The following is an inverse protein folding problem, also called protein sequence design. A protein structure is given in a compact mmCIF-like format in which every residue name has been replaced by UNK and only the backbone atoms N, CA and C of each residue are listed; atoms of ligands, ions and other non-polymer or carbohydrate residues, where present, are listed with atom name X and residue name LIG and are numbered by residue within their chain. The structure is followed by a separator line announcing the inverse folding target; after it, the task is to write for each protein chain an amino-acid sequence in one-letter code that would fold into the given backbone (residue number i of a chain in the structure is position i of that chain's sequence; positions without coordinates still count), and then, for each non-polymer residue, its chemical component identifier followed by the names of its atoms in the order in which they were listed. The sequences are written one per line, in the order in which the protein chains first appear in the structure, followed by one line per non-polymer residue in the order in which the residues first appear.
data_IF_923798125902
#
_entry.id   IF_923798125902
#
_cell.length_a   1.000
_cell.length_b   1.000
_cell.length_c   1.000
_cell.angle_alpha   90.00
_cell.angle_beta   90.00
_cell.angle_gamma   90.00
#
_symmetry.space_group_name_H-M   'P 1'
#
loop_
_entity.id
_entity.type
_entity.pdbx_description
1 polymer ?
#
# COMPACT_ATOMS: atom_id res chain seq x y z
N UNK A 1 -30.38 10.33 -2.25
CA UNK A 1 -29.29 11.38 -2.35
C UNK A 1 -28.37 10.50 -2.74
N UNK A 2 -28.17 10.81 -4.33
CA UNK A 2 -26.66 9.44 -4.92
C UNK A 2 -25.51 9.99 -4.45
N UNK A 3 -24.93 9.15 -3.60
CA UNK A 3 -23.52 9.16 -3.17
C UNK A 3 -22.42 9.85 -4.45
N UNK A 4 -21.04 10.62 -3.95
CA UNK A 4 -20.15 10.71 -5.36
C UNK A 4 -20.19 9.45 -6.29
N UNK A 5 -20.77 9.71 -7.50
CA UNK A 5 -20.34 8.74 -8.68
C UNK A 5 -19.31 8.51 -8.86
N UNK A 6 -19.03 7.31 -9.72
CA UNK A 6 -17.81 7.34 -10.20
C UNK A 6 -17.30 8.38 -11.55
N UNK A 7 -18.46 9.37 -12.05
CA UNK A 7 -18.15 10.66 -12.95
C UNK A 7 -17.43 11.76 -11.90
N UNK A 8 -17.85 12.03 -10.69
CA UNK A 8 -17.21 12.58 -9.90
C UNK A 8 -16.01 12.85 -9.03
N UNK A 9 -15.70 11.34 -9.04
CA UNK A 9 -14.41 10.80 -8.47
C UNK A 9 -13.51 11.09 -9.67
N UNK A 10 -13.77 10.86 -10.88
CA UNK A 10 -13.02 10.75 -12.08
C UNK A 10 -12.50 12.47 -12.26
N UNK A 11 -13.66 13.50 -12.28
CA UNK A 11 -13.18 15.01 -12.17
C UNK A 11 -12.45 15.14 -11.13
N UNK A 12 -12.62 14.90 -9.60
CA UNK A 12 -11.73 15.05 -8.76
C UNK A 12 -10.10 14.73 -9.17
N UNK A 13 -10.70 13.48 -9.51
CA UNK A 13 -8.69 13.16 -10.21
C UNK A 13 -7.75 13.94 -11.18
N UNK A 14 -9.15 14.60 -11.91
CA UNK A 14 -8.45 15.02 -13.02
C UNK A 14 -7.82 16.17 -12.14
N UNK A 15 -8.69 16.95 -11.77
CA UNK A 15 -7.99 18.46 -10.80
C UNK A 15 -7.09 18.00 -10.17
N UNK A 16 -6.47 16.81 -9.19
CA UNK A 16 -5.62 16.81 -8.57
C UNK A 16 -4.08 16.56 -9.21
N UNK A 17 -4.63 15.63 -10.60
CA UNK A 17 -3.51 15.33 -11.34
C UNK A 17 -2.76 16.86 -12.15
N UNK A 18 -3.78 17.83 -12.56
CA UNK A 18 -3.28 18.92 -13.12
C UNK A 18 -2.17 19.74 -11.93
N UNK A 19 -2.95 19.74 -10.49
CA UNK A 19 -1.90 20.21 -9.46
C UNK A 19 -0.88 19.80 -9.26
N UNK A 20 -0.77 18.43 -9.32
CA UNK A 20 0.72 17.28 -8.74
C UNK A 20 1.12 17.09 -9.75
N UNK A 21 0.57 17.06 -11.52
CA UNK A 21 0.98 16.23 -12.52
C UNK A 21 0.77 14.73 -12.54
N UNK A 22 0.54 14.62 -13.71
CA UNK A 22 0.24 12.94 -13.83
C UNK A 22 1.80 11.60 -13.16
N UNK A 23 2.62 12.58 -13.66
CA UNK A 23 3.72 12.13 -12.70
C UNK A 23 4.41 11.55 -11.73
N UNK A 24 3.44 12.79 -10.62
CA UNK A 24 3.73 11.97 -9.28
C UNK A 24 3.11 10.83 -8.60
N UNK A 25 1.60 10.94 -8.88
CA UNK A 25 0.88 10.07 -8.33
C UNK A 25 1.52 8.46 -8.19
N UNK A 26 2.00 8.03 -10.03
CA UNK A 26 2.85 7.04 -9.88
C UNK A 26 4.17 6.84 -8.85
N UNK A 27 4.31 7.91 -8.98
CA UNK A 27 6.01 8.18 -8.06
C UNK A 27 5.62 7.45 -6.84
N UNK A 28 5.02 8.65 -6.28
CA UNK A 28 4.27 8.04 -4.60
C UNK A 28 3.85 6.87 -4.24
N UNK A 29 3.47 6.17 -5.44
CA UNK A 29 2.45 5.09 -5.36
C UNK A 29 3.08 3.68 -5.27
N UNK A 30 4.55 4.18 -6.07
CA UNK A 30 4.98 3.10 -6.20
C UNK A 30 6.37 2.73 -4.64
N UNK A 31 6.37 3.90 -4.10
CA UNK A 31 7.23 3.71 -2.95
C UNK A 31 5.84 3.04 -1.93
N UNK A 32 4.72 3.92 -2.02
CA UNK A 32 3.78 3.32 -0.62
C UNK A 32 3.37 1.91 -1.18
N UNK A 33 3.58 1.38 -2.51
CA UNK A 33 3.12 0.29 -2.92
C UNK A 33 4.40 -0.79 -2.42
N UNK A 34 5.55 -0.42 -2.43
CA UNK A 34 6.80 -1.59 -2.29
C UNK A 34 6.79 -1.22 -0.22
N UNK A 35 6.35 0.01 0.11
CA UNK A 35 6.17 -0.49 2.05
C UNK A 35 4.81 -1.39 2.12
N UNK A 36 4.38 -1.36 1.91
CA UNK A 36 2.79 -2.37 1.80
C UNK A 36 3.35 -3.35 1.62
N UNK A 37 3.32 -3.69 0.44
CA UNK A 37 3.95 -5.40 -0.05
C UNK A 37 5.18 -5.52 1.01
N UNK A 38 6.25 -4.85 1.74
CA UNK A 38 7.36 -5.32 2.58
C UNK A 38 6.46 -5.41 3.50
N UNK A 39 5.05 -4.41 4.12
CA UNK A 39 4.99 -4.70 5.78
C UNK A 39 4.10 -5.96 5.46
N UNK A 40 3.27 -6.12 4.62
CA UNK A 40 2.51 -7.28 4.13
C UNK A 40 3.09 -8.91 4.33
N UNK A 41 4.26 -8.72 3.93
CA UNK A 41 5.05 -10.31 3.60
C UNK A 41 6.11 -10.03 5.25
N UNK A 42 6.49 -9.28 5.78
CA UNK A 42 6.83 -9.69 6.99
C UNK A 42 5.57 -10.00 8.19
N UNK A 43 5.04 -9.43 8.18
CA UNK A 43 3.37 -9.37 8.89
C UNK A 43 3.37 -10.93 8.59
N UNK A 44 3.23 -11.74 7.48
CA UNK A 44 2.57 -12.70 6.71
C UNK A 44 3.68 -13.46 7.38
N UNK A 45 4.53 -13.73 7.77
CA UNK A 45 6.03 -14.25 7.85
C UNK A 45 5.87 -15.05 9.53
N UNK A 46 5.92 -13.92 10.34
CA UNK A 46 5.72 -13.91 11.59
C UNK A 46 4.36 -14.70 11.93
N UNK A 47 2.92 -14.30 11.21
CA UNK A 47 2.11 -15.00 11.73
C UNK A 47 2.20 -16.94 11.06
N UNK A 48 2.92 -17.21 10.17
CA UNK A 48 3.43 -18.49 9.58
C UNK A 48 4.54 -19.02 10.17
N UNK A 49 5.39 -18.45 11.29
CA UNK A 49 6.09 -18.82 11.75
C UNK A 49 5.73 -19.97 13.80
N UNK A 50 5.55 -21.27 13.46
CA UNK A 50 5.29 -22.27 14.15
C UNK A 50 6.21 -21.82 15.32
N UNK A 51 5.61 -21.86 17.06
CA UNK A 51 6.48 -21.26 18.30
C UNK A 51 8.14 -22.07 18.17
N UNK A 52 8.48 -23.40 17.30
CA UNK A 52 9.21 -23.89 17.59
C UNK A 52 10.27 -22.84 16.18
N UNK A 53 10.03 -22.43 15.58
CA UNK A 53 10.80 -21.75 14.35
C UNK A 53 11.12 -20.19 14.93
N UNK A 54 10.63 -19.89 16.10
CA UNK A 54 10.56 -17.81 16.59
C UNK A 54 11.52 -18.84 17.79
N UNK A 55 12.07 -19.95 18.39
CA UNK A 55 12.83 -20.13 19.44
C UNK A 55 14.29 -20.88 18.85
N UNK A 56 14.14 -20.85 17.24
CA UNK A 56 15.27 -21.08 16.92
C UNK A 56 16.43 -19.74 16.09
N UNK A 57 15.74 -18.85 15.99
CA UNK A 57 16.16 -17.88 15.62
C UNK A 57 16.60 -16.80 16.45
N UNK A 58 15.93 -16.80 17.84
CA UNK A 58 16.78 -15.92 19.04
C UNK A 58 17.95 -16.75 19.78
N UNK A 59 18.30 -18.26 19.14
CA UNK A 59 19.40 -18.69 19.44
C UNK A 59 20.55 -18.63 18.67
N UNK A 60 20.58 -17.92 17.70
CA UNK A 60 21.98 -17.69 16.47
C UNK A 60 21.76 -16.57 16.77
#
# INVERSE_FOLDING_TARGET
MFGIGIPELIIILVIILIIFGAGKLPEIGGGLGKAISNFKSATKEQKNKTPEQIEKEDRE
#
